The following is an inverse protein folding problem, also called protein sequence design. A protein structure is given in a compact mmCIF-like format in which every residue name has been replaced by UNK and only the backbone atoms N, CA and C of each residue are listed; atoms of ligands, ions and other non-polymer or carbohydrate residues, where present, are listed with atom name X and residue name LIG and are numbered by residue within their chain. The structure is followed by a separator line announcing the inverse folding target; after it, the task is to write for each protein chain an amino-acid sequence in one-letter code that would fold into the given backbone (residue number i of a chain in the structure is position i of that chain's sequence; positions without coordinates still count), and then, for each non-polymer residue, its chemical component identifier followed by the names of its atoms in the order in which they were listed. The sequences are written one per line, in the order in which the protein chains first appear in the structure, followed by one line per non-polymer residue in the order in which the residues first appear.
data_IF_467071436230
#
_entry.id   IF_467071436230
#
_cell.length_a   1.000
_cell.length_b   1.000
_cell.length_c   1.000
_cell.angle_alpha   90.00
_cell.angle_beta   90.00
_cell.angle_gamma   90.00
#
_symmetry.space_group_name_H-M   'P 1'
#
loop_
_entity.id
_entity.type
_entity.pdbx_description
1 polymer ?
#
# COMPACT_ATOMS: atom_id res chain seq x y z
N UNK A 1 -3.18 -19.77 -4.03
CA UNK A 1 -4.19 -19.86 -3.07
C UNK A 1 -5.46 -18.77 -3.70
N UNK A 2 -6.53 -19.44 -4.07
CA UNK A 2 -7.60 -18.40 -5.17
C UNK A 2 -8.49 -17.62 -4.19
N UNK A 3 -8.63 -16.09 -5.15
CA UNK A 3 -9.53 -14.80 -4.39
C UNK A 3 -10.84 -15.20 -3.68
N UNK A 4 -11.26 -17.00 -4.51
CA UNK A 4 -12.88 -17.20 -3.80
C UNK A 4 -12.92 -17.73 -2.07
N UNK A 5 -11.33 -18.33 -2.09
CA UNK A 5 -10.98 -18.25 -0.64
C UNK A 5 -11.71 -17.24 0.42
N UNK A 6 -11.32 -16.32 0.21
CA UNK A 6 -11.12 -14.98 0.77
C UNK A 6 -12.41 -14.43 0.86
N UNK A 7 -12.89 -14.78 -0.19
CA UNK A 7 -14.61 -13.84 -0.47
C UNK A 7 -15.16 -15.21 0.76
N UNK A 8 -15.02 -16.11 0.70
CA UNK A 8 -15.87 -17.39 1.67
C UNK A 8 -15.61 -17.24 3.19
N UNK A 9 -14.13 -16.86 3.23
CA UNK A 9 -14.15 -16.28 4.38
C UNK A 9 -14.50 -15.08 5.02
N UNK A 10 -14.47 -14.44 4.35
CA UNK A 10 -15.44 -13.11 4.99
C UNK A 10 -16.49 -13.63 5.02
N UNK A 11 -17.40 -13.78 3.51
CA UNK A 11 -18.96 -14.05 4.06
C UNK A 11 -19.17 -14.92 5.21
N UNK A 12 -18.53 -16.01 5.82
CA UNK A 12 -18.62 -16.73 7.18
C UNK A 12 -18.47 -15.45 8.14
N UNK A 13 -17.27 -14.50 8.18
CA UNK A 13 -17.14 -13.45 8.92
C UNK A 13 -18.36 -12.86 9.32
N UNK A 14 -19.10 -11.79 7.77
CA UNK A 14 -20.59 -11.65 8.00
C UNK A 14 -21.38 -12.12 8.47
N UNK A 15 -21.62 -13.38 8.68
CA UNK A 15 -22.76 -14.09 9.43
C UNK A 15 -22.28 -14.17 10.81
N UNK A 16 -21.12 -14.08 11.46
CA UNK A 16 -20.62 -13.95 12.92
C UNK A 16 -19.13 -15.02 13.13
N UNK A 17 -18.89 -15.71 12.12
CA UNK A 17 -17.80 -16.98 12.51
C UNK A 17 -17.10 -15.66 12.47
N UNK A 18 -16.42 -15.09 13.03
CA UNK A 18 -14.77 -14.57 13.52
C UNK A 18 -13.52 -15.17 12.57
N UNK A 19 -13.46 -17.10 12.85
CA UNK A 19 -12.34 -17.76 13.05
C UNK A 19 -11.82 -17.35 11.63
N UNK A 20 -12.24 -17.11 10.06
CA UNK A 20 -12.40 -16.80 8.83
C UNK A 20 -11.21 -15.47 8.93
N UNK A 21 -11.40 -14.09 9.97
CA UNK A 21 -10.64 -13.09 9.69
C UNK A 21 -9.36 -13.45 10.58
N UNK A 22 -8.77 -14.30 11.70
CA UNK A 22 -7.48 -14.41 11.45
C UNK A 22 -6.72 -15.36 10.50
N UNK A 23 -7.39 -15.93 9.92
CA UNK A 23 -6.80 -16.51 8.74
C UNK A 23 -6.56 -15.49 7.22
N UNK A 24 -7.10 -14.09 7.51
CA UNK A 24 -7.14 -13.32 6.42
C UNK A 24 -6.00 -12.31 6.77
N UNK A 25 -5.83 -12.04 8.59
CA UNK A 25 -4.77 -11.55 8.83
C UNK A 25 -3.77 -12.14 8.87
N UNK A 26 -3.21 -13.26 9.03
CA UNK A 26 -2.32 -13.60 8.43
C UNK A 26 -1.61 -13.63 7.04
N UNK A 27 -2.43 -13.56 6.38
CA UNK A 27 -2.21 -13.86 5.09
C UNK A 27 -1.92 -12.20 4.31
N UNK A 28 -2.64 -10.92 4.81
CA UNK A 28 -2.59 -9.89 4.37
C UNK A 28 -2.18 -8.80 5.38
N UNK A 29 -1.70 -9.62 6.50
CA UNK A 29 -1.07 -8.24 7.44
C UNK A 29 0.41 -7.75 7.01
N UNK A 30 1.19 -8.30 6.48
CA UNK A 30 2.48 -8.13 5.81
C UNK A 30 2.21 -7.24 4.28
N UNK A 31 1.24 -7.49 3.63
CA UNK A 31 1.00 -6.74 2.48
C UNK A 31 0.19 -5.55 3.00
N UNK A 32 -0.74 -5.38 4.03
CA UNK A 32 -1.11 -3.58 4.52
C UNK A 32 0.40 -3.09 5.06
N UNK A 33 0.95 -3.72 6.12
CA UNK A 33 2.49 -3.43 6.31
C UNK A 33 3.08 -2.51 5.13
N UNK A 34 3.03 -3.22 4.44
CA UNK A 34 3.94 -2.80 3.03
C UNK A 34 3.22 -1.87 2.14
N UNK A 35 2.09 -2.14 2.17
CA UNK A 35 1.37 -0.89 1.23
C UNK A 35 1.30 0.51 2.27
N UNK A 36 1.38 0.67 3.68
CA UNK A 36 1.42 1.91 4.19
C UNK A 36 2.85 2.33 4.80
N UNK A 37 3.32 1.64 4.52
CA UNK A 37 4.98 2.05 4.12
C UNK A 37 5.61 2.51 3.67
N UNK A 38 5.23 2.43 2.13
CA UNK A 38 5.39 2.70 0.90
C UNK A 38 4.72 3.81 0.61
N UNK A 39 3.14 4.17 1.25
CA UNK A 39 2.47 5.17 0.90
C UNK A 39 2.57 6.54 1.88
N UNK A 40 2.88 5.67 3.01
CA UNK A 40 3.45 7.17 4.02
C UNK A 40 4.65 7.32 3.73
N UNK A 41 5.81 6.86 3.20
CA UNK A 41 7.19 6.84 3.23
C UNK A 41 8.06 6.99 4.38
N UNK A 42 7.67 7.39 5.81
CA UNK A 42 8.40 7.00 6.65
C UNK A 42 8.13 5.99 7.27
N UNK A 43 7.47 4.73 7.35
CA UNK A 43 8.06 3.68 7.75
C UNK A 43 7.38 3.28 8.97
N UNK A 44 7.11 4.22 9.88
CA UNK A 44 6.79 4.13 11.11
C UNK A 44 5.57 3.81 12.08
N UNK A 45 4.53 3.97 11.41
CA UNK A 45 2.67 3.65 11.31
C UNK A 45 2.19 2.75 10.46
N UNK A 46 3.42 1.71 9.64
CA UNK A 46 2.73 0.81 8.67
C UNK A 46 1.56 -0.36 9.91
N UNK A 47 2.26 -0.78 10.51
CA UNK A 47 1.99 -1.76 11.97
C UNK A 47 0.14 -1.08 12.72
N UNK A 48 0.71 0.01 13.20
CA UNK A 48 -0.64 0.19 13.53
C UNK A 48 -1.68 1.02 12.80
N UNK A 49 -1.65 1.20 11.08
CA UNK A 49 -2.37 1.34 10.23
C UNK A 49 -3.22 -0.02 9.75
N UNK A 50 -1.90 -0.84 9.97
CA UNK A 50 -2.69 -2.42 9.39
C UNK A 50 -3.65 -2.82 10.27
N UNK A 51 -3.43 -2.67 11.64
CA UNK A 51 -4.44 -3.33 12.56
C UNK A 51 -5.41 -2.70 12.68
N UNK A 52 -5.59 -1.06 12.62
CA UNK A 52 -6.74 -0.64 12.38
C UNK A 52 -7.89 -0.23 11.37
N UNK A 53 -6.77 -1.25 9.99
CA UNK A 53 -7.83 -1.84 8.91
C UNK A 53 -8.42 -2.66 9.30
N UNK A 54 -7.70 -3.65 9.87
CA UNK A 54 -8.18 -5.43 10.40
C UNK A 54 -9.43 -4.86 11.50
N UNK A 55 -9.65 -3.89 11.94
CA UNK A 55 -10.24 -4.01 13.05
C UNK A 55 -11.17 -2.92 12.49
N UNK A 56 -11.34 -1.92 11.44
CA UNK A 56 -12.41 -1.48 10.34
C UNK A 56 -13.15 -2.85 9.71
N UNK A 57 -11.95 -3.65 9.58
CA UNK A 57 -12.96 -4.76 8.67
C UNK A 57 -14.07 -5.65 9.35
N UNK A 58 -13.43 -6.08 10.56
CA UNK A 58 -14.16 -6.67 11.83
C UNK A 58 -16.19 -6.16 11.99
N UNK A 59 -15.38 -4.81 12.16
CA UNK A 59 -16.45 -3.68 12.13
C UNK A 59 -17.47 -3.28 11.19
N UNK A 60 -17.55 -3.18 10.28
CA UNK A 60 -17.88 -3.08 8.84
C UNK A 60 -17.68 -4.55 8.01
N UNK A 61 -17.71 -5.56 8.75
CA UNK A 61 -18.33 -6.73 8.01
C UNK A 61 -19.16 -7.44 7.09
N UNK A 62 -20.24 -6.60 7.97
CA UNK A 62 -21.59 -6.36 7.60
C UNK A 62 -21.61 -6.12 5.95
N UNK A 63 -20.87 -4.87 5.58
CA UNK A 63 -21.25 -4.03 4.73
C UNK A 63 -20.36 -4.92 3.24
N UNK A 64 -19.68 -6.15 3.49
CA UNK A 64 -19.02 -6.75 2.51
C UNK A 64 -20.25 -7.74 1.77
N UNK A 65 -20.43 -7.73 0.32
CA UNK A 65 -21.21 -7.98 -0.38
C UNK A 65 -20.97 -9.29 -1.38
N UNK A 66 -19.85 -9.37 -1.36
CA UNK A 66 -19.16 -11.02 -1.86
C UNK A 66 -19.00 -10.55 -3.70
N UNK A 67 -19.67 -9.26 -3.83
CA UNK A 67 -19.51 -8.74 -5.33
C UNK A 67 -18.05 -8.65 -6.01
N UNK A 68 -17.07 -8.05 -4.95
CA UNK A 68 -15.83 -7.84 -5.38
C UNK A 68 -14.92 -8.46 -4.72
N UNK A 69 -13.62 -8.75 -4.94
CA UNK A 69 -12.33 -9.43 -4.30
C UNK A 69 -12.79 -8.83 -2.78
N UNK A 70 -12.28 -9.73 -1.97
CA UNK A 70 -11.74 -9.30 -0.63
C UNK A 70 -10.97 -8.77 -0.67
N UNK A 71 -9.75 -8.75 -1.33
CA UNK A 71 -8.61 -8.15 -1.38
C UNK A 71 -8.73 -6.74 -1.50
N UNK A 72 -9.43 -5.65 -2.68
CA UNK A 72 -10.13 -4.59 -3.18
C UNK A 72 -10.84 -4.31 -2.73
N UNK A 73 -11.78 -4.98 -1.52
CA UNK A 73 -12.36 -4.47 -0.71
C UNK A 73 -11.16 -3.96 0.48
N UNK A 74 -10.62 -4.46 1.23
CA UNK A 74 -9.66 -4.27 2.59
C UNK A 74 -8.68 -3.29 2.14
N UNK A 75 -8.52 -3.23 0.32
CA UNK A 75 -7.48 -1.89 0.07
C UNK A 75 -8.01 -0.62 -0.01
N UNK A 76 -9.45 -0.38 -0.39
CA UNK A 76 -10.48 0.45 -0.13
C UNK A 76 -10.59 1.06 1.34
N UNK A 77 -10.29 -0.13 2.27
CA UNK A 77 -10.34 0.42 3.90
C UNK A 77 -8.96 0.94 4.39
N UNK A 78 -8.21 0.06 3.95
CA UNK A 78 -6.43 0.61 4.14
C UNK A 78 -6.52 2.16 3.61
N UNK A 79 -6.97 2.43 2.19
CA UNK A 79 -6.93 3.64 1.42
C UNK A 79 -7.49 5.08 2.42
N UNK A 80 -8.85 4.54 2.93
CA UNK A 80 -9.56 5.59 4.09
C UNK A 80 -9.02 5.91 5.33
N UNK A 81 -8.29 4.51 5.69
CA UNK A 81 -7.50 4.48 7.37
C UNK A 81 -6.42 5.30 6.50
N UNK A 82 -5.45 5.44 5.85
CA UNK A 82 -4.64 6.34 5.23
C UNK A 82 -4.93 7.82 5.29
N UNK A 83 -5.97 7.92 4.59
CA UNK A 83 -6.65 9.09 4.17
C UNK A 83 -6.95 10.10 5.93
N UNK A 84 -7.01 8.89 6.79
CA UNK A 84 -8.09 9.40 8.13
C UNK A 84 -6.81 9.87 9.00
N UNK A 85 -5.65 9.08 8.82
CA UNK A 85 -4.87 9.41 10.06
C UNK A 85 -3.71 10.67 9.26
N UNK A 86 -3.63 11.19 7.86
CA UNK A 86 -3.07 12.15 7.82
C UNK A 86 -4.00 13.44 7.34
N UNK A 87 -5.02 13.49 7.78
CA UNK A 87 -6.22 14.61 8.27
C UNK A 87 -6.72 14.66 9.59
N UNK A 88 -6.15 13.64 10.53
CA UNK A 88 -5.61 14.03 11.61
C UNK A 88 -4.10 14.21 12.13
N UNK A 89 -3.12 14.14 11.17
CA UNK A 89 -1.58 14.31 11.66
C UNK A 89 -2.30 16.10 11.12
N UNK A 90 -2.82 16.69 9.89
CA UNK A 90 -2.56 17.87 9.70
C UNK A 90 -3.56 18.60 10.89
N UNK A 91 -4.65 18.26 11.33
CA UNK A 91 -5.38 18.75 12.39
C UNK A 91 -4.37 19.31 13.80
N UNK A 92 -3.18 18.28 14.10
CA UNK A 92 -2.95 17.99 15.03
C UNK A 92 -1.24 19.08 15.22
N UNK A 93 -1.27 20.16 13.70
CA UNK A 93 -0.83 20.85 13.85
C UNK A 93 1.28 20.04 13.59
N UNK A 94 0.83 18.82 13.10
CA UNK A 94 2.39 18.37 13.48
C UNK A 94 2.89 18.34 11.89
N UNK A 95 3.44 19.29 11.18
CA UNK A 95 4.17 19.38 9.99
C UNK A 95 4.66 18.40 8.99
N UNK A 96 4.06 18.31 8.36
CA UNK A 96 4.63 17.10 8.08
C UNK A 96 6.03 16.99 7.44
N UNK A 97 6.96 17.24 7.56
CA UNK A 97 8.42 17.36 7.33
C UNK A 97 9.00 15.92 6.23
N UNK A 98 9.07 16.55 5.57
CA UNK A 98 9.45 15.59 4.45
C UNK A 98 10.81 14.84 4.66
N UNK A 99 11.58 15.31 5.29
CA UNK A 99 12.87 15.21 5.93
C UNK A 99 13.33 14.16 7.08
N UNK A 100 12.12 14.00 7.65
CA UNK A 100 12.20 12.76 8.95
C UNK A 100 12.95 11.56 8.47
N UNK A 101 13.88 11.33 9.23
CA UNK A 101 15.05 10.47 9.20
C UNK A 101 14.79 8.82 9.42
N UNK A 102 15.49 8.13 8.56
CA UNK A 102 15.22 6.47 7.47
C UNK A 102 15.91 6.22 8.81
N UNK A 103 14.72 5.10 9.55
CA UNK A 103 15.17 4.13 10.25
C UNK A 103 15.72 2.98 9.42
N UNK A 104 16.78 2.48 9.19
CA UNK A 104 17.28 1.14 8.83
C UNK A 104 16.55 -0.01 9.77
N UNK A 105 15.31 -0.63 8.50
CA UNK A 105 14.92 -1.76 9.82
C UNK A 105 14.34 -3.02 8.36
N UNK A 106 14.47 -3.13 7.84
CA UNK A 106 14.58 -4.22 6.68
C UNK A 106 15.21 -4.88 6.10
N UNK A 107 15.16 -6.25 7.25
CA UNK A 107 15.95 -7.25 7.26
C UNK A 107 16.32 -7.98 5.67
N UNK A 108 17.03 -7.38 5.25
CA UNK A 108 17.48 -8.72 4.61
C UNK A 108 17.68 -9.69 4.81
N UNK A 109 17.03 -10.91 3.80
CA UNK A 109 18.07 -12.14 4.39
C UNK A 109 19.23 -12.43 3.30
N UNK A 110 20.84 -12.68 3.98
CA UNK A 110 21.40 -12.94 3.31
C UNK A 110 21.70 -13.93 2.38
N UNK A 111 22.16 -13.69 1.72
CA UNK A 111 22.88 -14.86 0.56
C UNK A 111 22.92 -14.06 -0.43
N UNK A 112 24.26 -13.89 -0.80
CA UNK A 112 25.24 -13.83 -1.97
C UNK A 112 25.37 -12.58 -2.28
N UNK A 113 27.01 -11.50 -2.94
CA UNK A 113 27.32 -10.81 -3.28
C UNK A 113 26.90 -9.35 -2.49
N UNK A 114 28.32 -9.29 -1.52
CA UNK A 114 27.72 -7.99 -0.97
C UNK A 114 27.69 -6.85 -1.52
N UNK A 115 28.08 -6.63 -2.60
CA UNK A 115 28.22 -5.56 -3.17
C UNK A 115 26.96 -5.34 -4.31
N UNK A 116 26.85 -6.56 -5.14
CA UNK A 116 25.25 -6.09 -5.85
C UNK A 116 24.10 -6.23 -4.69
N UNK A 117 24.29 -6.63 -3.00
CA UNK A 117 23.48 -5.90 -2.32
C UNK A 117 23.62 -5.16 -1.50
N UNK A 118 24.78 -3.86 -1.49
CA UNK A 118 24.32 -2.83 -1.33
C UNK A 118 23.65 -1.85 -2.43
N UNK A 119 24.08 -2.00 -3.53
CA UNK A 119 23.59 -1.40 -4.93
C UNK A 119 22.02 -1.68 -4.62
N UNK A 120 21.40 -2.83 -4.39
CA UNK A 120 19.78 -2.87 -4.26
C UNK A 120 19.87 -2.55 -3.16
N UNK A 121 20.26 -2.70 -1.82
CA UNK A 121 19.94 -1.66 -1.40
C UNK A 121 19.38 -0.24 -1.02
N UNK A 122 20.85 0.33 -1.86
CA UNK A 122 20.48 1.88 -2.01
C UNK A 122 19.45 2.26 -3.26
N UNK A 123 19.14 1.83 -4.00
CA UNK A 123 18.26 1.74 -5.08
C UNK A 123 17.15 1.77 -4.84
N UNK A 124 16.53 0.61 -3.78
CA UNK A 124 15.24 1.01 -2.79
C UNK A 124 15.01 1.69 -2.15
N UNK A 125 16.35 2.35 -1.49
CA UNK A 125 15.67 3.76 -0.52
C UNK A 125 15.66 4.89 -1.60
N UNK A 126 16.44 5.17 -2.55
CA UNK A 126 15.92 5.88 -3.84
C UNK A 126 14.78 6.27 -4.10
N UNK A 127 14.23 4.38 -4.62
CA UNK A 127 12.98 4.56 -4.92
C UNK A 127 11.89 5.13 -3.53
N UNK A 128 12.22 4.55 -2.67
CA UNK A 128 11.26 4.92 -1.29
C UNK A 128 11.01 6.03 -1.31
N UNK A 129 12.15 7.28 -1.13
CA UNK A 129 12.56 8.54 -1.34
C UNK A 129 11.88 9.24 -2.91
N UNK A 130 11.90 8.47 -3.81
CA UNK A 130 11.22 9.15 -4.82
C UNK A 130 9.66 9.17 -4.98
N UNK A 131 9.02 7.68 -4.45
CA UNK A 131 7.44 7.88 -4.16
C UNK A 131 7.14 8.60 -2.59
N UNK A 132 8.39 8.95 -1.94
CA UNK A 132 7.62 10.00 -0.91
C UNK A 132 7.75 11.77 -1.25
N UNK A 133 8.15 11.38 -2.26
CA UNK A 133 7.83 12.72 -3.26
C UNK A 133 6.59 13.04 -4.27
N UNK A 134 6.45 12.37 -4.24
CA UNK A 134 4.72 12.16 -5.43
C UNK A 134 3.70 12.71 -4.37
N UNK A 135 2.34 13.11 -5.12
CA UNK A 135 1.43 13.41 -4.42
C UNK A 135 0.35 11.94 -4.20
N UNK A 136 0.06 11.88 -2.73
CA UNK A 136 -0.11 10.75 -1.81
C UNK A 136 -1.43 9.78 -2.46
N UNK A 137 -2.39 10.28 -3.70
CA UNK A 137 -3.01 9.56 -4.49
C UNK A 137 -2.19 8.81 -5.65
N UNK A 138 -1.30 9.27 -6.62
CA UNK A 138 -0.05 8.85 -6.92
C UNK A 138 0.83 7.61 -6.70
N UNK A 139 1.05 7.88 -5.11
CA UNK A 139 1.75 7.04 -4.48
C UNK A 139 1.13 5.45 -4.73
N UNK A 140 -0.28 5.57 -3.81
CA UNK A 140 -1.38 5.22 -3.51
C UNK A 140 -1.66 4.18 -4.89
N UNK A 141 -1.83 5.00 -6.11
CA UNK A 141 -2.13 4.45 -7.04
C UNK A 141 -0.81 3.60 -7.45
N UNK A 142 0.13 3.84 -8.09
CA UNK A 142 1.33 2.87 -8.28
C UNK A 142 1.57 1.65 -6.80
N UNK A 143 1.71 2.06 -5.41
CA UNK A 143 1.55 0.88 -4.40
C UNK A 143 0.31 -0.12 -5.09
N UNK A 144 -0.51 0.46 -5.48
CA UNK A 144 -1.47 -0.79 -5.39
C UNK A 144 -1.38 -1.46 -6.50
N UNK A 145 -0.72 -0.47 -8.21
CA UNK A 145 -1.01 -1.64 -9.42
C UNK A 145 0.25 -2.11 -9.51
N UNK A 146 1.47 -1.75 -8.81
CA UNK A 146 2.74 -2.53 -8.88
C UNK A 146 3.30 -2.97 -7.86
N UNK A 147 2.92 -2.97 -6.99
CA UNK A 147 3.09 -3.98 -5.76
C UNK A 147 2.40 -5.09 -5.04
N UNK A 148 1.34 -4.74 -5.36
CA UNK A 148 0.17 -5.33 -4.57
C UNK A 148 -0.69 -6.17 -5.40
N UNK A 149 -0.03 -5.52 -6.92
CA UNK A 149 -0.88 -6.10 -8.54
C UNK A 149 -2.12 -6.22 -8.26
N UNK A 150 -3.39 -5.28 -8.33
CA UNK A 150 -4.57 -5.56 -8.14
C UNK A 150 -4.38 -5.17 -9.60
N UNK A 151 -5.84 -5.78 -10.24
CA UNK A 151 -6.29 -5.47 -11.47
C UNK A 151 -7.03 -4.24 -11.43
N UNK A 152 -6.67 -3.44 -12.94
CA UNK A 152 -7.40 -2.20 -13.04
C UNK A 152 -8.31 -2.13 -12.78
N UNK A 153 -9.34 -3.26 -13.23
CA UNK A 153 -11.28 -2.85 -13.12
C UNK A 153 -11.36 -2.67 -11.60
N UNK A 154 -10.36 -3.34 -10.44
CA UNK A 154 -11.07 -3.36 -8.96
C UNK A 154 -10.46 -2.13 -8.50
N UNK A 155 -8.90 -1.00 -9.00
CA UNK A 155 -8.11 -0.10 -8.81
C UNK A 155 -9.07 1.40 -9.30
N UNK A 156 -9.88 1.26 -10.29
CA UNK A 156 -10.17 2.54 -11.24
C UNK A 156 -11.63 3.04 -9.88
N UNK A 157 -12.69 1.98 -9.67
CA UNK A 157 -13.75 2.43 -8.50
C UNK A 157 -13.32 2.76 -7.49
N UNK A 158 -11.79 2.49 -7.40
CA UNK A 158 -11.43 3.39 -5.42
C UNK A 158 -10.84 4.72 -5.71
N UNK A 159 -10.58 5.11 -7.29
CA UNK A 159 -10.33 6.33 -7.61
C UNK A 159 -11.55 7.42 -8.32
N UNK A 160 -12.37 6.74 -8.01
CA UNK A 160 -13.95 6.93 -8.57
C UNK A 160 -13.81 7.53 -10.57
N UNK A 161 -12.84 6.71 -10.91
CA UNK A 161 -12.33 6.96 -12.76
C UNK A 161 -12.84 5.88 -13.39
N UNK A 162 -12.65 5.58 -14.79
CA UNK A 162 -12.94 4.36 -15.47
C UNK A 162 -11.44 3.60 -15.99
N UNK A 163 -11.49 2.59 -15.99
CA UNK A 163 -10.10 1.84 -16.14
C UNK A 163 -9.20 3.00 -17.14
N UNK A 164 -9.79 3.23 -18.39
CA UNK A 164 -8.88 4.23 -18.99
C UNK A 164 -8.42 5.08 -18.76
N UNK A 165 -9.25 6.14 -18.19
CA UNK A 165 -8.60 7.08 -17.40
C UNK A 165 -7.68 6.31 -16.08
N UNK A 166 -7.77 5.79 -15.55
CA UNK A 166 -6.61 4.85 -14.35
C UNK A 166 -5.68 4.72 -15.07
N UNK A 167 -5.39 3.85 -16.57
CA UNK A 167 -3.99 3.62 -16.87
C UNK A 167 -3.63 5.04 -17.53
N UNK A 168 -3.85 5.87 -17.87
CA UNK A 168 -3.45 7.55 -18.12
C UNK A 168 -2.67 8.07 -16.85
N UNK A 169 -3.64 7.99 -15.72
CA UNK A 169 -3.22 8.43 -14.07
C UNK A 169 -2.14 7.52 -13.89
N UNK A 170 -1.91 6.60 -14.25
CA UNK A 170 -1.10 5.55 -13.57
C UNK A 170 0.27 5.75 -14.67
N UNK A 171 0.16 5.74 -15.71
CA UNK A 171 1.25 6.34 -17.12
C UNK A 171 1.96 7.72 -16.36
N UNK A 172 1.08 8.82 -16.32
CA UNK A 172 1.71 9.66 -15.34
C UNK A 172 2.36 9.79 -14.54
N UNK A 173 1.42 9.35 -13.52
CA UNK A 173 2.61 8.91 -12.14
C UNK A 173 3.98 8.52 -11.80
N UNK A 174 3.69 7.22 -12.69
CA UNK A 174 4.81 6.56 -13.04
C UNK A 174 6.80 7.58 -13.75
N UNK A 175 5.80 8.16 -14.54
CA UNK A 175 6.93 8.95 -15.62
C UNK A 175 7.22 10.32 -14.88
N UNK A 176 6.40 10.76 -13.64
CA UNK A 176 6.71 11.61 -12.69
C UNK A 176 7.91 10.53 -11.68
N UNK A 177 7.52 9.59 -11.24
CA UNK A 177 8.46 8.70 -10.35
C UNK A 177 9.39 8.75 -10.80
N UNK A 178 9.76 8.30 -12.16
CA UNK A 178 11.26 8.37 -13.01
C UNK A 178 12.09 9.64 -12.74
N UNK A 179 11.15 10.83 -13.20
CA UNK A 179 12.05 11.59 -13.20
C UNK A 179 12.89 12.50 -11.64
N UNK A 180 11.67 12.21 -10.75
CA UNK A 180 12.11 12.12 -9.16
C UNK A 180 13.33 11.32 -9.09
N UNK A 181 13.16 10.19 -9.39
CA UNK A 181 14.23 8.77 -9.18
C UNK A 181 15.49 9.11 -9.65
N UNK A 182 15.30 10.12 -10.52
CA UNK A 182 16.55 10.11 -11.43
C UNK A 182 17.40 11.28 -11.29
N UNK A 183 16.70 12.10 -10.64
CA UNK A 183 17.00 13.66 -9.83
C UNK A 183 17.31 13.49 -8.82
N UNK A 184 17.27 12.25 -7.92
CA UNK A 184 17.89 11.64 -6.44
C UNK A 184 19.05 10.87 -6.89
N UNK A 185 19.73 11.08 -8.05
CA UNK A 185 20.86 9.95 -8.44
C UNK A 185 20.66 8.62 -8.62
N UNK A 186 19.40 8.34 -8.74
CA UNK A 186 18.76 6.95 -9.56
C UNK A 186 19.35 7.13 -11.13
N UNK A 187 20.10 5.55 -11.67
CA UNK A 187 20.36 5.29 -12.94
C UNK A 187 19.10 5.62 -13.82
N UNK A 188 19.10 6.00 -15.28
CA UNK A 188 18.75 5.36 -16.05
C UNK A 188 18.32 3.99 -16.61
N UNK A 189 17.49 3.51 -16.25
CA UNK A 189 17.47 1.74 -17.01
C UNK A 189 16.78 2.14 -18.38
N UNK A 190 18.32 2.30 -19.09
CA UNK A 190 17.79 1.66 -20.35
C UNK A 190 16.59 0.86 -21.01
#
# INVERSE_FOLDING_TARGET
MTSDDDNELMGRARKGDLDGIGILFERYHGSLVGFFRRVDGRGKIGEDLAQETFWRIVRYRKSFDGRRPFRAWMFQIARNVMNDHLRKSMRAGKVMDPRVELNEELAAQPDSDVSAEVERGERKELLREALSRLPLEKRELIVLCRFEELPYAEIAPMFGCSVGALKVRLFRALKELKEVFIQLGGEKTA
#
